data_IF_769997616271
#
_entry.id   IF_769997616271
#
_cell.length_a   1.000
_cell.length_b   1.000
_cell.length_c   1.000
_cell.angle_alpha   90.00
_cell.angle_beta   90.00
_cell.angle_gamma   90.00
#
_symmetry.space_group_name_H-M   'P 1'
#
loop_
_entity.id
_entity.type
_entity.pdbx_description
1 polymer ?
#
# COMPACT_ATOMS: atom_id res chain seq x y z
N UNK A 1 -19.77 52.41 23.67
CA UNK A 1 -19.77 50.57 24.61
C UNK A 1 -19.56 50.05 22.63
N UNK A 2 -18.76 49.87 22.33
CA UNK A 2 -18.73 48.76 21.12
C UNK A 2 -19.00 47.36 21.75
N UNK A 3 -19.86 46.48 21.47
CA UNK A 3 -20.26 44.98 22.01
C UNK A 3 -19.37 44.13 20.80
N UNK A 4 -17.80 44.55 20.76
CA UNK A 4 -17.08 43.40 19.71
C UNK A 4 -17.79 41.98 20.46
N UNK A 5 -18.36 40.97 19.27
CA UNK A 5 -18.61 39.95 19.84
C UNK A 5 -17.56 39.25 19.26
N UNK A 6 -16.51 38.52 20.36
CA UNK A 6 -15.50 37.63 19.87
C UNK A 6 -16.46 36.57 19.41
N UNK A 7 -16.35 36.22 17.97
CA UNK A 7 -16.56 34.93 17.38
C UNK A 7 -15.39 33.75 17.84
N UNK A 8 -15.77 33.49 18.70
CA UNK A 8 -14.63 32.27 18.73
C UNK A 8 -14.86 30.86 17.90
N UNK A 9 -14.37 31.40 16.94
CA UNK A 9 -14.28 30.35 15.70
C UNK A 9 -13.35 29.44 16.36
N UNK A 10 -14.23 28.37 16.52
CA UNK A 10 -13.77 27.18 17.26
C UNK A 10 -12.60 26.73 15.70
N UNK A 11 -11.32 26.68 15.83
CA UNK A 11 -10.14 26.77 14.85
C UNK A 11 -10.47 24.92 14.05
N UNK A 12 -11.08 25.25 12.89
CA UNK A 12 -11.47 23.87 12.07
C UNK A 12 -10.08 22.79 12.54
N UNK A 13 -9.89 21.72 13.33
CA UNK A 13 -8.80 20.84 13.31
C UNK A 13 -9.39 20.16 12.12
N UNK A 14 -9.12 20.59 10.57
CA UNK A 14 -9.22 20.06 9.16
C UNK A 14 -7.99 19.89 9.12
N UNK A 15 -7.09 19.27 9.96
CA UNK A 15 -6.14 18.66 9.61
C UNK A 15 -6.19 17.16 8.41
N UNK A 16 -5.48 17.25 7.68
CA UNK A 16 -6.00 16.95 5.87
C UNK A 16 -6.04 15.33 5.90
N UNK A 17 -7.32 14.99 6.93
CA UNK A 17 -7.10 13.51 6.90
C UNK A 17 -7.31 12.30 5.94
N UNK A 18 -8.10 13.01 4.99
CA UNK A 18 -8.19 12.48 3.48
C UNK A 18 -6.50 11.78 3.18
N UNK A 19 -5.98 12.97 3.34
CA UNK A 19 -4.63 12.72 2.56
C UNK A 19 -4.16 11.70 2.96
N UNK A 20 -4.16 11.36 4.52
CA UNK A 20 -3.21 10.43 5.16
C UNK A 20 -4.04 9.02 4.60
N UNK A 21 -4.98 8.92 4.97
CA UNK A 21 -5.65 8.03 4.61
C UNK A 21 -5.14 7.01 3.18
N UNK A 22 -5.33 8.03 2.28
CA UNK A 22 -5.13 7.57 1.28
C UNK A 22 -3.87 7.11 0.85
N UNK A 23 -2.66 7.71 1.06
CA UNK A 23 -1.38 6.81 1.32
C UNK A 23 -1.47 5.17 2.24
N UNK A 24 -2.36 5.65 3.01
CA UNK A 24 -2.55 4.36 3.52
C UNK A 24 -3.22 3.17 2.98
N UNK A 25 -3.84 3.64 2.58
CA UNK A 25 -4.62 2.86 1.55
C UNK A 25 -4.16 2.08 0.26
N UNK A 26 -3.25 2.89 -0.54
CA UNK A 26 -2.68 2.43 -1.69
C UNK A 26 -1.34 1.83 -1.13
N UNK A 27 -0.87 1.74 -0.23
CA UNK A 27 0.73 1.08 0.94
C UNK A 27 -0.05 -0.76 1.20
N UNK A 28 -1.17 -0.41 1.50
CA UNK A 28 -2.00 -2.07 1.43
C UNK A 28 -2.37 -2.39 0.72
N UNK A 29 -3.29 -1.83 -0.45
CA UNK A 29 -3.46 -2.45 -1.84
C UNK A 29 -2.14 -2.81 -2.46
N UNK A 30 -0.83 -2.38 -2.51
CA UNK A 30 0.71 -2.74 -2.76
C UNK A 30 1.08 -3.97 -2.14
N UNK A 31 0.76 -4.17 -0.58
CA UNK A 31 1.48 -5.11 0.10
C UNK A 31 0.59 -6.40 0.08
N UNK A 32 -0.57 -6.23 -0.34
CA UNK A 32 -1.78 -6.91 -0.53
C UNK A 32 -1.57 -7.63 -1.72
N UNK A 33 -0.78 -6.87 -3.12
CA UNK A 33 -0.21 -7.84 -4.36
C UNK A 33 1.05 -8.59 -3.97
N UNK A 34 2.06 -7.75 -2.85
CA UNK A 34 3.06 -8.49 -3.01
C UNK A 34 2.60 -9.80 -2.41
N UNK A 35 2.37 -9.66 -1.38
CA UNK A 35 1.97 -11.18 -0.42
C UNK A 35 1.10 -12.15 -0.98
N UNK A 36 -0.04 -11.72 -2.07
CA UNK A 36 -0.51 -12.87 -2.93
C UNK A 36 0.39 -13.60 -3.80
N UNK A 37 0.98 -12.64 -4.75
CA UNK A 37 2.35 -12.83 -5.75
C UNK A 37 3.20 -14.27 -4.95
N UNK A 38 4.16 -13.27 -3.95
CA UNK A 38 4.48 -13.93 -3.01
C UNK A 38 3.96 -15.84 -2.83
N UNK A 39 2.88 -15.84 -2.37
CA UNK A 39 2.16 -16.92 -1.55
C UNK A 39 2.16 -17.61 -2.63
N UNK A 40 1.85 -17.31 -3.69
CA UNK A 40 1.11 -18.04 -5.30
C UNK A 40 2.18 -18.35 -5.85
N UNK A 41 3.82 -18.12 -5.83
CA UNK A 41 4.51 -18.72 -5.91
C UNK A 41 5.60 -19.22 -5.58
N UNK A 42 5.74 -19.18 -4.36
CA UNK A 42 6.53 -20.04 -3.32
C UNK A 42 5.12 -20.75 -2.38
N UNK A 43 4.17 -20.96 -3.20
CA UNK A 43 3.38 -22.46 -3.13
C UNK A 43 3.52 -23.71 -4.39
N UNK A 44 4.39 -23.01 -5.54
CA UNK A 44 4.38 -23.60 -6.16
C UNK A 44 5.89 -24.36 -6.10
N UNK A 45 5.93 -25.88 -6.78
CA UNK A 45 7.16 -26.86 -6.50
C UNK A 45 8.18 -26.29 -7.37
N UNK A 46 10.21 -26.94 -7.31
CA UNK A 46 10.58 -26.15 -7.69
C UNK A 46 10.40 -26.56 -9.61
N UNK A 47 9.63 -27.79 -9.93
CA UNK A 47 9.74 -28.26 -11.23
C UNK A 47 8.55 -26.97 -11.77
N UNK A 48 7.76 -26.79 -10.94
CA UNK A 48 6.58 -25.92 -12.12
C UNK A 48 7.12 -24.14 -12.26
N UNK A 49 8.14 -24.28 -11.28
CA UNK A 49 9.14 -22.45 -10.88
C UNK A 49 10.41 -22.91 -12.18
N UNK A 50 11.12 -23.87 -12.35
CA UNK A 50 11.63 -24.55 -13.35
C UNK A 50 11.18 -24.32 -15.00
N UNK A 51 10.18 -25.45 -14.85
CA UNK A 51 8.97 -24.79 -15.95
C UNK A 51 8.51 -23.57 -16.21
N UNK A 52 8.91 -22.63 -15.54
CA UNK A 52 8.56 -21.22 -15.86
C UNK A 52 9.67 -20.57 -16.14
N UNK A 53 10.96 -21.05 -16.06
CA UNK A 53 12.51 -20.44 -15.72
C UNK A 53 12.39 -19.37 -14.65
N UNK A 54 11.36 -19.11 -13.56
CA UNK A 54 11.70 -18.34 -12.15
C UNK A 54 12.39 -19.83 -11.35
N UNK A 55 13.33 -18.97 -10.58
CA UNK A 55 14.27 -19.56 -9.33
C UNK A 55 13.86 -18.93 -8.44
N UNK A 56 13.66 -19.16 -7.28
CA UNK A 56 13.25 -19.30 -6.09
C UNK A 56 13.93 -18.05 -5.77
N UNK A 57 15.26 -17.67 -5.55
CA UNK A 57 15.88 -15.97 -5.28
C UNK A 57 14.84 -15.28 -6.00
N UNK A 58 14.23 -15.15 -7.09
CA UNK A 58 13.51 -14.32 -8.00
C UNK A 58 11.88 -13.99 -7.46
N UNK A 59 11.37 -14.83 -6.71
CA UNK A 59 9.91 -14.97 -6.27
C UNK A 59 10.14 -13.80 -5.48
N UNK A 60 10.83 -13.25 -4.55
CA UNK A 60 10.36 -12.06 -3.74
C UNK A 60 10.63 -10.43 -4.62
N UNK A 61 11.66 -11.01 -6.16
CA UNK A 61 12.16 -9.47 -6.74
C UNK A 61 10.37 -9.36 -7.60
N UNK A 62 9.94 -10.56 -8.14
CA UNK A 62 8.85 -10.62 -9.11
C UNK A 62 7.39 -10.46 -8.19
N UNK A 63 7.43 -10.63 -6.93
CA UNK A 63 6.05 -10.29 -6.23
C UNK A 63 6.92 -8.79 -5.94
N UNK A 64 7.74 -8.04 -5.62
CA UNK A 64 7.73 -6.75 -5.59
C UNK A 64 7.64 -6.10 -6.72
N UNK A 65 8.00 -6.48 -8.19
CA UNK A 65 7.92 -5.62 -9.25
C UNK A 65 6.09 -6.09 -9.66
N UNK A 66 5.70 -7.03 -9.49
CA UNK A 66 4.04 -6.90 -9.40
C UNK A 66 3.71 -5.80 -8.53
N UNK A 67 4.20 -5.67 -7.16
CA UNK A 67 3.42 -4.59 -6.26
C UNK A 67 3.56 -2.86 -6.35
N UNK A 68 5.06 -3.04 -7.36
CA UNK A 68 5.24 -1.46 -7.41
C UNK A 68 5.49 -1.15 -8.74
N UNK A 69 5.47 -1.87 -9.42
CA UNK A 69 5.35 -1.43 -11.24
C UNK A 69 4.19 -1.49 -11.87
N UNK A 70 3.14 -1.56 -11.10
CA UNK A 70 1.73 -1.51 -11.84
C UNK A 70 1.29 -0.31 -11.70
#
# INVERSE_FOLDING_TARGET
MAHIAENIGIGSFRAPFGGLFGRIADAFARRRVYNRTYAELNALTTRELDDLGISRSMISRLAYEAAFEN
#
